data_IF_092757363580
#
_entry.id   IF_092757363580
#
_cell.length_a   1.000
_cell.length_b   1.000
_cell.length_c   1.000
_cell.angle_alpha   90.00
_cell.angle_beta   90.00
_cell.angle_gamma   90.00
#
_symmetry.space_group_name_H-M   'P 1'
#
loop_
_entity.id
_entity.type
_entity.pdbx_description
1 polymer ?
#
# COMPACT_ATOMS: atom_id res chain seq x y z
N UNK A 1 62.90 -10.30 -9.59
CA UNK A 1 64.23 -10.97 -8.99
C UNK A 1 63.90 -10.37 -7.15
N UNK A 2 63.73 -11.05 -6.42
CA UNK A 2 64.13 -11.23 -5.33
C UNK A 2 63.53 -12.28 -4.51
N UNK A 3 65.20 -13.13 -4.47
CA UNK A 3 64.86 -14.53 -3.79
C UNK A 3 64.84 -14.45 -2.51
N UNK A 4 63.70 -15.60 -1.94
CA UNK A 4 63.45 -15.75 -0.85
C UNK A 4 64.33 -17.61 -0.41
N UNK A 5 65.33 -17.14 0.57
CA UNK A 5 66.06 -18.11 1.26
C UNK A 5 65.62 -18.96 1.95
N UNK A 6 65.07 -20.53 1.75
CA UNK A 6 64.91 -21.32 2.40
C UNK A 6 65.99 -21.77 3.72
N UNK A 7 65.94 -21.77 4.45
CA UNK A 7 66.69 -22.42 6.14
C UNK A 7 66.22 -23.68 6.18
N UNK A 8 66.73 -24.68 5.87
CA UNK A 8 66.88 -26.18 6.08
C UNK A 8 66.84 -26.41 7.89
N UNK A 9 66.70 -26.45 8.73
CA UNK A 9 67.09 -27.31 10.20
C UNK A 9 67.48 -28.78 9.98
N UNK A 10 68.00 -29.32 10.58
CA UNK A 10 68.37 -30.47 10.55
C UNK A 10 67.61 -31.22 11.73
N UNK A 11 66.93 -32.34 11.18
CA UNK A 11 66.00 -33.04 12.19
C UNK A 11 67.17 -34.18 12.83
N UNK A 12 67.16 -34.05 14.05
CA UNK A 12 68.19 -34.98 15.14
C UNK A 12 67.19 -35.94 15.68
N UNK A 13 67.62 -36.94 14.89
CA UNK A 13 66.27 -38.29 15.11
C UNK A 13 66.76 -39.04 16.99
N UNK A 14 66.11 -38.82 18.16
CA UNK A 14 66.38 -39.39 19.35
C UNK A 14 65.08 -40.07 19.80
N UNK A 15 64.79 -40.90 19.53
CA UNK A 15 64.20 -42.27 19.02
C UNK A 15 64.00 -42.69 20.84
N UNK A 16 63.06 -41.85 21.52
CA UNK A 16 62.79 -42.85 22.97
C UNK A 16 61.71 -43.41 22.93
N UNK A 17 62.06 -44.60 23.52
CA UNK A 17 60.83 -45.84 23.62
C UNK A 17 59.98 -44.91 24.77
N UNK A 18 58.68 -44.88 24.09
CA UNK A 18 57.21 -44.46 25.05
C UNK A 18 56.96 -45.21 25.70
N UNK A 19 57.06 -45.89 26.85
CA UNK A 19 56.43 -46.61 27.68
C UNK A 19 55.33 -46.27 28.03
N UNK A 20 54.06 -47.42 27.28
CA UNK A 20 52.83 -47.51 27.48
C UNK A 20 52.20 -47.64 28.50
N UNK A 21 52.04 -46.69 29.67
CA UNK A 21 51.47 -46.87 31.03
C UNK A 21 49.87 -47.45 30.30
N UNK A 22 49.39 -48.56 30.93
CA UNK A 22 48.06 -49.03 30.56
C UNK A 22 47.64 -48.45 31.97
N UNK A 23 47.28 -47.38 32.09
CA UNK A 23 46.28 -46.48 33.26
C UNK A 23 44.76 -46.72 32.53
N UNK A 24 44.11 -47.83 33.49
CA UNK A 24 42.70 -48.05 33.40
C UNK A 24 41.67 -47.25 33.15
N UNK A 25 41.12 -46.57 31.54
CA UNK A 25 40.24 -45.62 31.69
C UNK A 25 39.18 -46.63 32.59
N UNK A 26 38.48 -45.16 33.21
CA UNK A 26 37.44 -45.27 34.80
C UNK A 26 36.46 -44.54 34.17
N UNK A 27 35.40 -45.50 33.19
CA UNK A 27 34.31 -45.04 32.20
C UNK A 27 33.67 -44.41 33.58
N UNK A 28 33.64 -43.56 33.92
CA UNK A 28 32.72 -42.90 34.66
C UNK A 28 31.33 -43.27 34.07
N UNK A 29 30.69 -44.07 35.07
CA UNK A 29 29.54 -44.20 34.89
C UNK A 29 28.56 -43.27 35.51
N UNK A 30 28.06 -42.79 33.79
CA UNK A 30 26.58 -41.65 33.99
C UNK A 30 26.11 -42.29 35.29
N UNK A 31 25.47 -41.44 36.34
CA UNK A 31 24.51 -41.62 37.17
C UNK A 31 23.62 -41.18 36.73
N UNK A 32 22.08 -42.42 36.55
CA UNK A 32 21.08 -42.01 35.52
C UNK A 32 20.15 -41.30 36.54
N UNK A 33 20.45 -40.43 37.21
CA UNK A 33 19.74 -39.76 38.50
C UNK A 33 20.10 -37.77 38.43
N UNK A 34 20.22 -37.38 37.17
CA UNK A 34 19.78 -36.33 37.27
C UNK A 34 18.97 -35.57 36.03
N UNK A 35 17.58 -36.28 36.12
CA UNK A 35 16.68 -35.44 35.59
C UNK A 35 16.56 -34.22 35.97
N UNK A 36 16.58 -33.30 35.05
CA UNK A 36 17.02 -31.94 34.78
C UNK A 36 15.89 -31.38 36.01
N UNK A 37 16.10 -30.76 37.18
CA UNK A 37 14.83 -30.05 37.92
C UNK A 37 14.53 -29.14 37.06
N UNK A 38 13.07 -28.94 36.44
CA UNK A 38 12.44 -28.33 35.89
C UNK A 38 12.11 -27.08 37.13
N UNK A 39 13.04 -26.04 37.35
CA UNK A 39 12.74 -25.14 38.02
C UNK A 39 11.37 -24.56 37.59
N UNK A 40 10.13 -24.44 38.66
CA UNK A 40 8.84 -23.79 38.21
C UNK A 40 8.97 -22.71 37.54
N UNK A 41 8.76 -22.32 36.85
CA UNK A 41 8.75 -20.68 35.66
C UNK A 41 8.11 -20.02 36.33
N UNK A 42 8.42 -18.84 37.45
CA UNK A 42 7.73 -18.03 38.42
C UNK A 42 6.50 -17.28 37.64
N UNK A 43 5.91 -16.97 37.78
CA UNK A 43 4.62 -16.37 37.84
C UNK A 43 3.91 -15.06 36.80
N UNK A 44 5.08 -14.45 37.35
CA UNK A 44 5.62 -13.09 36.77
C UNK A 44 6.28 -13.93 35.24
N UNK A 45 7.09 -14.52 35.21
CA UNK A 45 7.90 -15.04 33.81
C UNK A 45 6.66 -15.70 32.48
N UNK A 46 5.45 -16.37 33.36
CA UNK A 46 4.24 -16.72 33.06
C UNK A 46 3.14 -15.41 32.15
N UNK A 47 2.88 -14.65 33.13
CA UNK A 47 2.15 -13.16 32.96
C UNK A 47 2.95 -12.86 31.58
N UNK A 48 4.31 -12.72 31.80
CA UNK A 48 5.16 -11.45 30.50
C UNK A 48 5.16 -12.78 29.67
N UNK A 49 5.15 -13.88 29.39
CA UNK A 49 5.24 -14.62 28.01
C UNK A 49 3.63 -14.83 27.77
N UNK A 50 2.90 -15.20 28.51
CA UNK A 50 1.05 -15.14 27.87
C UNK A 50 0.88 -13.77 27.51
N UNK A 51 1.55 -12.60 28.06
CA UNK A 51 0.77 -10.84 27.40
C UNK A 51 1.61 -10.64 26.13
N UNK A 52 3.13 -11.14 25.85
CA UNK A 52 4.20 -11.10 24.95
C UNK A 52 2.70 -11.90 23.58
N UNK A 53 2.31 -13.15 24.03
CA UNK A 53 1.96 -13.99 23.06
C UNK A 53 0.48 -13.19 22.58
N UNK A 54 -0.23 -12.69 23.44
CA UNK A 54 -1.72 -12.13 23.10
C UNK A 54 -1.02 -10.98 22.63
N UNK A 55 0.17 -9.94 22.24
CA UNK A 55 0.32 -8.95 22.01
C UNK A 55 1.18 -9.59 20.32
N UNK A 56 2.01 -10.20 19.97
CA UNK A 56 1.89 -11.00 19.17
C UNK A 56 0.86 -11.55 18.59
N UNK A 57 0.06 -12.22 18.30
CA UNK A 57 -1.24 -12.49 17.84
C UNK A 57 -2.16 -11.48 18.09
N UNK A 58 -2.35 -10.23 18.36
CA UNK A 58 -2.75 -9.03 17.91
C UNK A 58 -2.26 -8.54 16.79
N UNK A 59 -0.75 -8.81 17.16
CA UNK A 59 -0.14 -8.01 15.75
C UNK A 59 -0.02 -8.73 14.52
N UNK A 60 -0.01 -9.75 14.90
CA UNK A 60 -0.12 -10.58 13.55
C UNK A 60 -1.66 -10.67 12.70
N UNK A 61 -2.67 -10.58 13.82
CA UNK A 61 -3.85 -10.37 13.26
C UNK A 61 -4.08 -9.20 12.12
N UNK A 62 -3.55 -7.67 12.83
CA UNK A 62 -3.80 -6.80 12.10
C UNK A 62 -2.62 -6.80 10.64
N UNK A 63 -1.50 -7.44 10.68
CA UNK A 63 -0.55 -7.16 9.59
C UNK A 63 -1.37 -8.03 8.66
N UNK A 64 -2.04 -9.39 9.03
CA UNK A 64 -2.86 -10.68 8.45
C UNK A 64 -4.05 -9.85 7.48
N UNK A 65 -4.56 -9.03 8.39
CA UNK A 65 -5.94 -8.12 7.40
C UNK A 65 -5.42 -6.88 6.64
N UNK A 66 -4.42 -6.42 7.25
CA UNK A 66 -4.06 -5.17 6.14
C UNK A 66 -3.31 -5.66 4.88
N UNK A 67 -2.14 -6.98 4.75
CA UNK A 67 -1.93 -7.60 3.93
C UNK A 67 -2.55 -8.30 2.91
N UNK A 68 -3.95 -8.90 3.22
CA UNK A 68 -4.88 -9.32 2.73
C UNK A 68 -6.03 -8.34 2.18
N UNK A 69 -6.05 -7.23 2.42
CA UNK A 69 -6.94 -6.31 1.74
C UNK A 69 -6.04 -5.42 0.62
N UNK A 70 -4.45 -5.37 0.87
CA UNK A 70 -3.78 -4.62 -0.18
C UNK A 70 -3.65 -6.33 -0.94
N UNK A 71 -3.44 -7.07 -1.28
CA UNK A 71 -3.33 -8.35 -1.69
C UNK A 71 -4.85 -8.40 -2.89
N UNK A 72 -6.44 -8.15 -2.15
CA UNK A 72 -7.32 -8.25 -2.86
C UNK A 72 -7.29 -6.66 -3.68
N UNK A 73 -6.50 -5.77 -3.46
CA UNK A 73 -6.31 -4.49 -4.18
C UNK A 73 -5.60 -3.93 -5.35
N UNK A 74 -4.39 -4.77 -5.04
CA UNK A 74 -3.32 -4.00 -6.25
C UNK A 74 -3.15 -4.24 -7.69
N UNK A 75 -4.09 -5.71 -8.02
CA UNK A 75 -4.39 -5.73 -9.24
C UNK A 75 -5.71 -5.31 -9.96
N UNK A 76 -6.02 -3.79 -9.23
CA UNK A 76 -7.05 -2.90 -9.80
C UNK A 76 -6.71 -2.95 -11.07
N UNK A 77 -7.94 -2.58 -12.33
CA UNK A 77 -8.01 -1.89 -13.62
C UNK A 77 -8.71 -1.40 -13.79
N UNK A 78 -8.68 -0.02 -14.13
CA UNK A 78 -9.59 0.99 -14.58
C UNK A 78 -9.86 1.07 -15.97
N UNK A 79 -11.28 1.04 -16.35
CA UNK A 79 -11.92 0.57 -17.91
C UNK A 79 -12.40 1.88 -18.10
N UNK A 80 -12.26 2.01 -19.37
CA UNK A 80 -13.22 3.15 -19.96
C UNK A 80 -14.28 2.82 -20.20
N UNK A 81 -15.60 2.72 -19.99
CA UNK A 81 -16.67 1.83 -20.34
C UNK A 81 -17.47 3.24 -21.48
N UNK A 82 -18.26 2.66 -22.32
CA UNK A 82 -18.83 4.17 -23.36
C UNK A 82 -20.42 5.09 -22.75
N UNK A 83 -20.03 3.83 -21.55
CA UNK A 83 -22.06 4.71 -20.79
C UNK A 83 -21.25 4.17 -19.36
N UNK A 84 -21.53 5.15 -18.50
CA UNK A 84 -21.74 4.78 -16.57
C UNK A 84 -22.46 5.65 -16.46
N UNK A 85 -23.02 5.04 -15.28
CA UNK A 85 -24.27 5.78 -14.96
C UNK A 85 -25.11 6.71 -14.98
N UNK A 86 -25.55 6.60 -16.54
CA UNK A 86 -26.30 7.03 -17.06
C UNK A 86 -25.77 8.43 -17.73
N UNK A 87 -24.74 8.38 -17.61
CA UNK A 87 -23.47 9.46 -18.39
C UNK A 87 -22.83 8.76 -20.01
N UNK A 88 -22.72 9.52 -20.56
CA UNK A 88 -21.93 9.03 -21.68
C UNK A 88 -20.72 9.61 -22.17
N UNK A 89 -19.38 8.48 -22.32
CA UNK A 89 -18.02 9.01 -22.69
C UNK A 89 -17.91 10.30 -23.88
N UNK A 90 -17.43 11.07 -23.88
CA UNK A 90 -17.27 11.83 -24.72
C UNK A 90 -15.43 11.91 -25.19
N UNK A 91 -15.49 11.38 -26.65
CA UNK A 91 -14.69 10.82 -27.38
C UNK A 91 -14.29 11.78 -28.29
N UNK A 92 -14.24 13.48 -27.70
CA UNK A 92 -13.88 14.82 -28.40
C UNK A 92 -12.73 14.63 -28.47
N UNK A 93 -11.89 15.18 -28.89
CA UNK A 93 -10.25 15.65 -29.23
C UNK A 93 -9.81 16.60 -28.00
N UNK A 94 -10.72 17.46 -27.66
CA UNK A 94 -10.91 18.73 -26.96
C UNK A 94 -11.33 18.08 -25.11
N UNK A 95 -12.30 16.37 -25.22
CA UNK A 95 -12.48 15.87 -23.37
C UNK A 95 -11.34 14.78 -23.83
N UNK A 96 -10.71 13.80 -24.46
CA UNK A 96 -9.15 13.82 -24.25
C UNK A 96 -7.90 14.19 -24.23
N UNK A 97 -7.77 15.65 -24.45
CA UNK A 97 -6.41 16.62 -24.48
C UNK A 97 -6.87 17.30 -23.00
N UNK A 98 -8.15 17.11 -22.30
CA UNK A 98 -8.44 17.70 -21.43
C UNK A 98 -8.03 16.81 -20.26
N UNK A 99 -8.57 15.14 -20.51
CA UNK A 99 -8.23 14.12 -19.28
C UNK A 99 -7.07 14.26 -19.50
N UNK A 100 -6.36 13.82 -20.83
CA UNK A 100 -4.53 13.78 -20.43
C UNK A 100 -3.77 14.68 -19.75
N UNK A 101 -4.41 16.24 -20.48
CA UNK A 101 -3.33 17.01 -19.31
C UNK A 101 -3.99 17.44 -17.62
N UNK A 102 -4.72 16.88 -17.18
CA UNK A 102 -5.18 16.75 -15.84
C UNK A 102 -4.40 15.25 -15.20
N UNK A 103 -4.39 13.69 -16.34
CA UNK A 103 -3.83 12.82 -15.74
C UNK A 103 -2.24 12.91 -15.40
N UNK A 104 -1.67 13.69 -16.39
CA UNK A 104 0.00 13.91 -16.39
C UNK A 104 0.04 15.05 -15.37
N UNK A 105 -0.65 15.59 -15.05
CA UNK A 105 -0.56 17.33 -14.31
C UNK A 105 -0.61 16.33 -13.06
N UNK A 106 -1.30 15.46 -12.29
CA UNK A 106 -1.29 13.93 -11.25
C UNK A 106 -0.19 13.02 -11.27
N UNK A 107 0.28 12.76 -12.89
CA UNK A 107 1.37 11.69 -12.58
C UNK A 107 2.81 12.67 -12.59
N UNK A 108 2.80 13.55 -12.47
CA UNK A 108 4.08 14.54 -11.85
C UNK A 108 4.07 14.45 -10.18
N UNK A 109 2.75 14.43 -9.66
CA UNK A 109 3.42 14.29 -8.31
C UNK A 109 3.17 12.94 -7.54
N UNK A 110 2.78 12.18 -8.24
CA UNK A 110 2.50 10.44 -7.92
C UNK A 110 2.77 9.35 -8.69
N UNK A 111 3.44 8.55 -8.56
CA UNK A 111 3.89 7.39 -9.79
C UNK A 111 3.25 6.81 -10.10
N UNK A 112 2.18 6.44 -10.97
CA UNK A 112 1.10 5.41 -11.66
C UNK A 112 1.81 4.76 -12.37
N UNK A 113 1.06 3.46 -12.22
CA UNK A 113 1.72 2.44 -13.24
C UNK A 113 0.89 2.14 -14.19
N UNK A 114 -0.14 3.01 -14.38
CA UNK A 114 -1.36 3.40 -15.52
C UNK A 114 -2.13 4.71 -15.59
N UNK A 115 -1.77 5.70 -16.68
CA UNK A 115 -2.80 6.73 -16.38
C UNK A 115 -4.36 6.40 -16.88
N UNK A 116 -4.96 6.76 -15.73
CA UNK A 116 -6.16 6.59 -16.50
C UNK A 116 -7.31 8.66 -16.67
N UNK A 117 -7.98 8.59 -17.49
CA UNK A 117 -8.17 10.10 -17.60
C UNK A 117 -9.58 9.91 -18.60
N UNK A 118 -10.96 10.45 -18.38
CA UNK A 118 -12.04 10.11 -19.24
C UNK A 118 -12.62 11.21 -19.26
N UNK A 119 -14.14 11.77 -19.49
CA UNK A 119 -14.60 12.72 -19.39
C UNK A 119 -15.90 12.00 -19.89
N UNK A 120 -17.02 12.28 -19.04
CA UNK A 120 -18.38 11.69 -19.35
C UNK A 120 -19.34 13.11 -19.28
N UNK A 121 -19.97 12.88 -20.37
CA UNK A 121 -21.27 13.67 -20.86
C UNK A 121 -22.44 13.60 -19.97
N UNK A 122 -23.16 14.33 -19.59
CA UNK A 122 -24.74 14.16 -19.34
C UNK A 122 -25.38 14.77 -20.56
N UNK A 123 -26.00 13.40 -20.87
CA UNK A 123 -26.82 13.72 -22.40
C UNK A 123 -28.08 14.96 -22.38
N UNK A 124 -28.89 15.21 -21.13
CA UNK A 124 -29.70 16.32 -20.77
C UNK A 124 -29.14 17.61 -20.73
N UNK A 125 -27.56 17.78 -20.25
CA UNK A 125 -26.93 18.64 -20.22
C UNK A 125 -25.37 19.17 -19.80
N UNK A 126 -25.06 19.17 -21.20
CA UNK A 126 -23.47 19.66 -21.23
C UNK A 126 -22.82 19.99 -20.12
N UNK A 127 -23.04 21.15 -19.53
CA UNK A 127 -22.72 21.21 -18.11
C UNK A 127 -22.55 20.92 -17.18
N UNK A 128 -23.18 19.87 -17.11
CA UNK A 128 -22.86 18.49 -16.57
C UNK A 128 -22.19 17.48 -16.29
N UNK A 129 -21.16 17.60 -17.53
CA UNK A 129 -20.08 16.69 -17.63
C UNK A 129 -19.15 16.25 -16.50
N UNK A 130 -18.73 15.52 -16.58
CA UNK A 130 -17.54 14.57 -15.60
C UNK A 130 -16.77 14.84 -16.12
N UNK A 131 -15.54 14.92 -15.65
CA UNK A 131 -14.15 14.96 -15.86
C UNK A 131 -13.11 13.75 -14.63
N UNK A 132 -12.79 12.79 -14.96
CA UNK A 132 -11.70 11.71 -14.12
C UNK A 132 -10.85 11.77 -14.85
N UNK A 133 -9.51 11.88 -13.66
CA UNK A 133 -8.16 11.51 -13.79
C UNK A 133 -7.84 10.84 -12.67
N UNK A 134 -6.28 9.71 -13.70
CA UNK A 134 -5.85 9.57 -12.19
C UNK A 134 -5.36 8.36 -12.60
N UNK A 135 -5.09 6.92 -11.79
CA UNK A 135 -4.41 5.57 -12.56
C UNK A 135 -4.58 4.60 -11.30
N UNK A 136 -3.67 3.51 -11.86
CA UNK A 136 -3.16 2.33 -11.11
C UNK A 136 -2.38 2.58 -10.23
N UNK A 137 -1.89 2.21 -8.76
CA UNK A 137 -0.62 2.53 -8.57
C UNK A 137 -0.90 2.12 -7.17
N UNK A 138 0.60 0.94 -6.57
CA UNK A 138 0.35 0.73 -5.61
C UNK A 138 0.12 1.73 -4.10
N UNK A 139 -0.48 2.20 -3.46
CA UNK A 139 -0.88 2.66 -2.31
C UNK A 139 -0.57 2.06 -1.19
N UNK A 140 0.57 2.24 -0.21
CA UNK A 140 0.57 2.32 1.17
C UNK A 140 -0.49 2.69 1.87
N UNK A 141 -0.71 3.87 2.15
CA UNK A 141 -1.76 4.49 3.04
C UNK A 141 -2.65 5.66 2.06
N UNK A 142 -3.61 4.99 1.47
CA UNK A 142 -4.12 5.83 0.58
C UNK A 142 -4.85 6.67 1.01
N UNK A 143 -5.50 6.58 2.29
CA UNK A 143 -6.25 7.96 2.76
C UNK A 143 -4.92 9.37 2.83
N UNK A 144 -4.10 9.02 3.10
CA UNK A 144 -3.18 10.12 3.54
C UNK A 144 -2.65 10.28 2.01
N UNK A 145 -2.37 9.59 1.05
CA UNK A 145 -2.23 10.15 -0.33
C UNK A 145 -3.37 10.65 -0.87
N UNK A 146 -4.29 10.35 -1.05
CA UNK A 146 -5.66 11.06 -1.14
C UNK A 146 -5.82 12.70 -0.22
N UNK A 147 -5.29 12.50 0.74
CA UNK A 147 -5.17 13.92 1.03
C UNK A 147 -4.14 15.09 0.60
N UNK A 148 -2.91 14.04 0.63
CA UNK A 148 -2.17 14.73 -0.33
C UNK A 148 -2.65 15.79 -1.30
N UNK A 149 -3.20 14.86 -2.54
CA UNK A 149 -3.35 14.91 -3.79
C UNK A 149 -4.56 15.88 -3.40
N UNK A 150 -5.60 16.12 -2.79
CA UNK A 150 -6.86 17.40 -2.30
C UNK A 150 -5.43 18.29 -1.94
N UNK A 151 -4.22 18.10 -1.37
CA UNK A 151 -3.72 19.65 -1.32
C UNK A 151 -3.16 20.21 -2.23
N UNK A 152 -2.44 19.71 -3.06
CA UNK A 152 -1.77 19.70 -4.11
C UNK A 152 -2.85 20.51 -5.11
N UNK A 153 -4.20 19.96 -5.50
CA UNK A 153 -5.28 20.70 -5.81
C UNK A 153 -5.44 22.06 -5.25
N UNK A 154 -5.19 22.23 -4.10
CA UNK A 154 -5.32 23.31 -3.24
C UNK A 154 -5.22 24.79 -3.49
N UNK A 155 -3.93 24.62 -4.52
CA UNK A 155 -2.66 25.60 -4.57
C UNK A 155 -2.85 26.37 -6.13
N UNK A 156 -3.56 25.47 -6.89
CA UNK A 156 -3.74 25.52 -8.50
C UNK A 156 -5.07 26.22 -9.11
N UNK A 157 -6.41 25.55 -8.17
CA UNK A 157 -7.74 26.03 -8.08
C UNK A 157 -8.39 26.68 -7.22
N UNK A 158 -7.55 27.02 -6.00
CA UNK A 158 -8.20 27.57 -4.79
C UNK A 158 -8.50 25.92 -3.70
N UNK A 159 -8.25 26.51 -2.57
CA UNK A 159 -8.81 25.58 -1.40
C UNK A 159 -10.01 24.35 -1.56
N UNK A 160 -10.13 23.06 -1.60
CA UNK A 160 -10.81 22.37 -1.75
C UNK A 160 -11.82 22.58 -0.15
N UNK A 161 -13.18 23.48 0.06
CA UNK A 161 -13.52 23.73 0.95
C UNK A 161 -14.93 22.66 1.62
N UNK A 162 -14.94 22.36 2.47
CA UNK A 162 -15.75 21.12 3.38
C UNK A 162 -15.46 19.71 2.88
N UNK A 163 -13.87 19.51 3.06
CA UNK A 163 -13.66 18.21 2.20
C UNK A 163 -14.25 17.16 3.48
N UNK A 164 -14.80 16.49 3.10
CA UNK A 164 -14.97 15.03 4.36
C UNK A 164 -15.30 14.03 3.57
N UNK A 165 -15.16 12.46 4.34
CA UNK A 165 -15.18 11.56 3.80
C UNK A 165 -16.57 10.97 3.80
N UNK A 166 -16.88 9.76 2.54
CA UNK A 166 -18.16 9.83 1.90
C UNK A 166 -17.53 8.46 1.99
N UNK A 167 -19.27 7.74 1.65
CA UNK A 167 -19.16 6.40 1.82
C UNK A 167 -18.65 5.82 0.29
N UNK A 168 -17.69 5.30 0.66
CA UNK A 168 -16.89 4.76 -0.48
C UNK A 168 -17.30 3.51 -1.16
N UNK A 169 -18.17 2.75 -0.82
CA UNK A 169 -19.21 1.40 -1.44
C UNK A 169 -18.60 -0.15 -1.22
N UNK A 170 -18.84 -0.46 -1.86
CA UNK A 170 -18.69 -2.32 -2.09
C UNK A 170 -17.00 -2.82 -2.20
N UNK A 171 -16.06 -1.62 -2.78
CA UNK A 171 -14.82 -1.37 -3.06
C UNK A 171 -14.34 -1.39 -2.36
N UNK A 172 -14.44 -0.36 -1.08
CA UNK A 172 -14.23 -0.18 -0.16
C UNK A 172 -12.38 0.64 -0.15
N UNK A 173 -11.65 1.09 0.69
CA UNK A 173 -10.73 2.37 0.09
C UNK A 173 -11.55 3.32 0.86
N UNK A 174 -10.85 4.74 0.73
CA UNK A 174 -11.24 5.86 1.16
C UNK A 174 -11.74 6.91 -0.04
N UNK A 175 -13.06 7.73 0.17
CA UNK A 175 -13.32 8.42 -0.94
C UNK A 175 -13.55 9.61 0.16
N UNK A 176 -13.73 10.72 -0.41
CA UNK A 176 -13.81 12.25 -0.01
C UNK A 176 -14.20 12.98 -1.02
N UNK A 177 -14.73 13.87 -0.15
CA UNK A 177 -15.54 14.58 -1.46
C UNK A 177 -15.81 16.18 -0.68
N UNK A 178 -15.85 17.12 -1.50
CA UNK A 178 -15.41 18.97 -1.35
C UNK A 178 -15.85 19.45 -2.58
N UNK A 179 -15.98 20.96 -2.65
CA UNK A 179 -16.29 22.08 -2.69
C UNK A 179 -14.68 23.22 -3.72
N UNK A 180 -14.71 23.42 -4.83
CA UNK A 180 -13.93 23.97 -5.46
C UNK A 180 -14.57 25.08 -6.33
N UNK A 181 -14.02 25.92 -6.43
CA UNK A 181 -14.04 27.55 -7.21
C UNK A 181 -13.48 27.37 -8.49
N UNK A 182 -13.76 27.91 -9.43
CA UNK A 182 -13.57 27.90 -10.95
C UNK A 182 -14.15 28.92 -11.61
N UNK A 183 -13.53 29.61 -12.88
CA UNK A 183 -14.15 30.39 -13.69
C UNK A 183 -15.74 30.22 -13.79
N UNK A 184 -16.28 29.17 -13.72
CA UNK A 184 -17.69 28.84 -13.78
C UNK A 184 -18.97 28.78 -12.65
N UNK A 185 -17.66 29.55 -11.54
CA UNK A 185 -18.82 28.89 -9.95
C UNK A 185 -17.94 28.03 -9.15
N UNK A 186 -18.97 27.51 -8.24
CA UNK A 186 -18.28 26.10 -7.08
C UNK A 186 -19.03 25.03 -7.88
N UNK A 187 -17.89 23.80 -7.66
CA UNK A 187 -18.20 22.60 -8.04
C UNK A 187 -18.12 21.91 -7.34
N UNK A 188 -18.53 20.58 -7.53
CA UNK A 188 -17.63 19.52 -6.67
C UNK A 188 -16.40 18.75 -7.23
N UNK A 189 -15.91 18.63 -5.92
CA UNK A 189 -14.61 17.93 -6.33
C UNK A 189 -14.68 16.61 -5.45
N UNK A 190 -14.36 15.41 -6.04
CA UNK A 190 -14.72 14.26 -5.10
C UNK A 190 -13.43 13.49 -5.75
N UNK A 191 -12.80 12.27 -4.87
CA UNK A 191 -11.78 11.65 -5.16
C UNK A 191 -11.48 10.04 -4.01
N UNK A 192 -11.18 9.24 -5.39
CA UNK A 192 -11.11 7.96 -4.12
C UNK A 192 -9.79 7.17 -4.09
N UNK A 193 -9.29 6.63 -3.30
CA UNK A 193 -8.33 5.93 -3.19
C UNK A 193 -8.57 4.61 -2.61
N UNK A 194 -7.72 3.42 -3.06
CA UNK A 194 -7.51 2.26 -2.29
C UNK A 194 -5.91 1.98 -2.44
N UNK A 195 -5.63 0.64 -2.38
CA UNK A 195 -4.13 0.21 -2.71
C UNK A 195 -4.11 -0.26 -4.00
N UNK A 196 -4.69 -0.49 -4.87
CA UNK A 196 -4.39 -0.49 -6.23
C UNK A 196 -4.89 0.86 -7.50
N UNK A 197 -5.52 2.08 -6.60
CA UNK A 197 -5.99 2.86 -7.67
C UNK A 197 -6.39 4.45 -6.73
N UNK A 198 -5.84 5.25 -7.91
CA UNK A 198 -5.93 6.85 -6.91
C UNK A 198 -6.91 7.33 -8.51
N UNK A 199 -8.23 7.78 -8.26
CA UNK A 199 -8.57 8.64 -8.76
C UNK A 199 -9.81 9.73 -8.62
N UNK A 200 -9.26 10.90 -9.05
CA UNK A 200 -10.23 12.40 -8.78
C UNK A 200 -11.37 12.45 -9.74
N UNK A 201 -12.43 13.53 -9.51
CA UNK A 201 -13.29 13.97 -10.08
C UNK A 201 -13.91 14.93 -9.93
N UNK A 202 -14.00 15.81 -10.90
CA UNK A 202 -14.47 16.95 -11.44
C UNK A 202 -16.26 16.95 -11.45
N UNK A 203 -17.17 17.61 -10.68
CA UNK A 203 -18.73 17.39 -10.86
C UNK A 203 -19.08 18.65 -10.98
N UNK A 204 -19.20 19.46 -12.23
CA UNK A 204 -19.93 20.94 -12.25
C UNK A 204 -21.64 20.60 -12.08
N UNK A 205 -22.12 21.64 -11.76
CA UNK A 205 -23.35 21.79 -11.18
C UNK A 205 -24.08 21.03 -10.36
N UNK A 206 -23.45 20.12 -9.64
CA UNK A 206 -23.82 19.21 -8.53
C UNK A 206 -23.05 19.52 -6.85
N UNK A 207 -24.38 19.08 -6.81
CA UNK A 207 -23.96 19.39 -5.07
C UNK A 207 -23.07 18.14 -4.40
N UNK A 208 -22.23 18.09 -3.50
CA UNK A 208 -21.25 17.38 -2.87
C UNK A 208 -21.73 15.99 -2.87
N UNK A 209 -22.81 15.72 -2.20
CA UNK A 209 -24.17 14.77 -2.21
C UNK A 209 -24.21 13.78 -3.19
N UNK A 210 -24.87 15.05 -4.42
CA UNK A 210 -25.25 14.22 -5.66
C UNK A 210 -23.86 13.50 -5.95
N UNK A 211 -22.54 14.53 -6.37
CA UNK A 211 -21.65 14.14 -6.84
C UNK A 211 -21.04 12.59 -6.01
N UNK A 212 -20.99 12.68 -4.90
CA UNK A 212 -20.67 11.34 -3.97
C UNK A 212 -20.94 10.16 -4.35
N UNK A 213 -22.68 10.15 -4.18
CA UNK A 213 -23.39 9.18 -4.83
C UNK A 213 -23.24 8.87 -6.33
N UNK A 214 -22.82 9.98 -7.61
CA UNK A 214 -22.44 9.22 -8.60
C UNK A 214 -21.18 8.97 -8.92
N UNK A 215 -20.03 9.89 -8.10
CA UNK A 215 -18.80 9.02 -7.96
C UNK A 215 -18.90 8.00 -7.90
N UNK A 216 -19.33 6.98 -6.55
CA UNK A 216 -19.61 5.76 -6.65
C UNK A 216 -19.94 4.86 -7.17
N UNK A 217 -20.97 5.03 -7.86
CA UNK A 217 -22.17 4.42 -8.95
C UNK A 217 -20.56 4.19 -10.39
N UNK A 218 -20.05 5.63 -10.30
CA UNK A 218 -19.07 5.57 -11.81
C UNK A 218 -17.84 4.27 -11.22
N UNK A 219 -17.05 5.04 -9.64
CA UNK A 219 -16.62 3.92 -9.74
C UNK A 219 -16.45 2.43 -9.94
N UNK A 220 -18.06 1.90 -9.35
CA UNK A 220 -18.34 0.51 -9.59
C UNK A 220 -18.57 0.36 -11.09
N UNK A 221 -18.62 0.60 -12.16
CA UNK A 221 -18.72 0.23 -13.52
C UNK A 221 -17.05 0.52 -14.11
N UNK A 222 -16.55 1.20 -13.56
CA UNK A 222 -14.85 1.64 -14.22
C UNK A 222 -14.03 0.70 -13.55
N UNK A 223 -13.99 0.16 -11.83
CA UNK A 223 -12.92 -0.50 -11.21
C UNK A 223 -13.23 -1.72 -11.35
N UNK A 224 -12.32 -2.71 -11.93
CA UNK A 224 -12.23 -4.44 -11.67
C UNK A 224 -11.14 -4.48 -10.99
N UNK A 225 -11.19 -5.93 -10.39
CA UNK A 225 -10.38 -6.29 -9.74
C UNK A 225 -10.33 -7.98 -9.69
#
# INVERSE_FOLDING_TARGET
>A
MSDAHLTERPVDGGSDPVELTEEPIELSRRDPAQEPERRPVSRRRKIVLAALLVAGLAGAGVLGVSGWRVLQQKDTTLGQPTEVAGLVRDDSERARSTADYLRDGLAADIELDRGYGAVYSDRADARRSVLLFGGTTLLWQPERDLDTLFGLMADETGRVAGLREVDAGRLGGVMKCGTTSGDGGDFAVCGWADHGSVVMGMFPGRTVDAAAALFRDIRESVQTR
#
